data_IF_458144531967
#
_entry.id   IF_458144531967
#
_cell.length_a   1.000
_cell.length_b   1.000
_cell.length_c   1.000
_cell.angle_alpha   90.00
_cell.angle_beta   90.00
_cell.angle_gamma   90.00
#
_symmetry.space_group_name_H-M   'P 1'
#
loop_
_entity.id
_entity.type
_entity.pdbx_description
1 polymer ?
#
# COMPACT_ATOMS: atom_id res chain seq x y z
N UNK A 1 -20.82 27.99 -10.30
CA UNK A 1 -20.82 26.77 -9.08
C UNK A 1 -19.42 26.17 -9.12
N UNK A 2 -18.55 27.18 -9.22
CA UNK A 2 -16.58 26.72 -9.72
C UNK A 2 -16.35 26.68 -8.04
N UNK A 3 -16.84 27.50 -7.39
CA UNK A 3 -15.74 27.73 -5.67
C UNK A 3 -16.40 26.76 -4.29
N UNK A 4 -17.50 26.21 -5.20
CA UNK A 4 -17.63 24.66 -3.64
C UNK A 4 -17.10 23.45 -3.96
N UNK A 5 -17.22 23.38 -5.61
CA UNK A 5 -15.81 21.84 -6.08
C UNK A 5 -14.76 22.26 -5.39
N UNK A 6 -14.07 23.49 -5.49
CA UNK A 6 -12.38 23.55 -5.43
C UNK A 6 -12.14 23.67 -4.19
N UNK A 7 -13.26 24.03 -2.99
CA UNK A 7 -12.95 23.86 -1.73
C UNK A 7 -13.24 21.91 -1.57
N UNK A 8 -13.77 21.57 -1.96
CA UNK A 8 -14.31 20.20 -1.93
C UNK A 8 -12.87 19.19 -1.54
N UNK A 9 -12.40 19.80 -3.33
CA UNK A 9 -11.44 18.94 -3.73
C UNK A 9 -10.10 19.41 -2.56
N UNK A 10 -9.81 20.68 -2.06
CA UNK A 10 -8.82 20.92 -1.39
C UNK A 10 -9.17 20.76 -0.03
N UNK A 11 -10.15 20.52 0.76
CA UNK A 11 -10.00 19.36 1.58
C UNK A 11 -9.55 18.12 1.55
N UNK A 12 -10.11 17.09 0.28
CA UNK A 12 -10.03 16.19 -0.08
C UNK A 12 -8.31 15.73 -0.19
N UNK A 13 -7.97 16.75 -0.69
CA UNK A 13 -6.28 16.36 -0.75
C UNK A 13 -5.50 16.69 0.59
N UNK A 14 -6.15 17.78 1.81
CA UNK A 14 -5.46 17.71 2.89
C UNK A 14 -5.56 16.63 4.09
N UNK A 15 -6.95 15.92 3.40
CA UNK A 15 -7.47 14.74 4.19
C UNK A 15 -6.34 13.38 3.83
N UNK A 16 -5.88 13.30 2.59
CA UNK A 16 -4.97 12.30 1.88
C UNK A 16 -3.46 12.41 2.55
N UNK A 17 -2.84 14.22 2.53
CA UNK A 17 -1.49 14.21 2.78
C UNK A 17 -1.28 14.13 4.29
N UNK A 18 -2.27 13.80 4.83
CA UNK A 18 -2.50 14.00 6.44
C UNK A 18 -2.86 12.39 6.52
N UNK A 19 -3.56 11.58 6.31
CA UNK A 19 -3.57 10.58 6.00
C UNK A 19 -1.91 9.37 5.70
N UNK A 20 -1.04 9.99 5.10
CA UNK A 20 -0.02 9.53 4.12
C UNK A 20 1.17 9.94 5.39
N UNK A 21 0.98 10.84 5.73
CA UNK A 21 2.01 11.76 6.86
C UNK A 21 1.87 10.61 7.76
N UNK A 22 0.60 10.34 8.35
CA UNK A 22 0.51 9.39 9.86
C UNK A 22 1.19 8.10 9.56
N UNK A 23 0.80 7.48 8.31
CA UNK A 23 1.34 6.29 7.92
C UNK A 23 2.65 6.12 7.74
N UNK A 24 3.34 6.77 7.31
CA UNK A 24 4.68 7.13 7.31
C UNK A 24 5.43 7.11 8.91
N UNK A 25 4.59 7.73 9.57
CA UNK A 25 5.31 7.91 11.14
C UNK A 25 5.26 6.51 11.63
N UNK A 26 3.88 5.69 11.21
CA UNK A 26 3.68 4.33 11.85
C UNK A 26 4.78 3.69 11.28
N UNK A 27 5.28 3.35 10.17
CA UNK A 27 5.72 2.23 9.42
C UNK A 27 7.34 2.73 9.88
N UNK A 28 7.54 4.17 10.22
CA UNK A 28 9.29 4.30 10.63
C UNK A 28 9.09 4.01 12.01
N UNK A 29 8.09 4.03 12.56
CA UNK A 29 8.30 3.56 14.25
C UNK A 29 8.20 1.92 14.56
N UNK A 30 7.76 1.19 13.34
CA UNK A 30 7.34 0.13 13.61
C UNK A 30 8.64 -1.11 13.49
N UNK A 31 9.86 -0.34 13.21
CA UNK A 31 10.83 -1.23 13.14
C UNK A 31 11.05 -2.31 12.28
N UNK A 32 9.89 -2.83 11.58
CA UNK A 32 10.52 -3.86 10.48
C UNK A 32 12.33 -3.65 10.34
N UNK A 33 11.99 -5.95 9.95
CA UNK A 33 13.61 -5.68 9.68
C UNK A 33 14.09 -5.18 8.23
N UNK A 34 15.50 -4.98 8.18
CA UNK A 34 16.16 -4.28 7.26
C UNK A 34 15.86 -3.18 6.47
N UNK A 35 17.10 -2.28 6.10
CA UNK A 35 16.72 -1.27 5.10
C UNK A 35 16.78 -0.02 6.07
N UNK A 36 17.41 1.16 5.61
CA UNK A 36 17.57 3.06 6.27
C UNK A 36 16.67 3.44 5.73
N UNK A 37 15.12 2.94 5.74
CA UNK A 37 14.32 3.50 4.85
C UNK A 37 14.22 5.01 5.99
N UNK A 38 14.32 6.01 4.86
CA UNK A 38 14.33 7.35 5.55
C UNK A 38 12.40 7.61 5.95
N UNK A 39 12.29 8.43 6.23
CA UNK A 39 10.90 9.22 6.42
C UNK A 39 10.73 9.78 5.17
N UNK A 40 11.06 10.45 4.44
CA UNK A 40 10.98 10.82 3.08
C UNK A 40 10.93 9.80 2.11
N UNK A 41 11.69 8.46 2.39
CA UNK A 41 11.12 7.37 1.49
C UNK A 41 9.71 6.48 1.96
N UNK A 42 9.25 6.74 2.93
CA UNK A 42 7.70 6.11 3.40
C UNK A 42 7.00 6.98 3.09
N UNK A 43 7.08 8.49 2.80
CA UNK A 43 6.07 9.43 2.14
C UNK A 43 6.66 9.00 0.51
N UNK A 44 6.90 8.89 0.18
CA UNK A 44 7.38 9.15 -1.52
C UNK A 44 6.39 7.62 -2.04
N UNK A 45 6.87 6.85 -1.01
CA UNK A 45 5.58 5.75 -0.91
C UNK A 45 4.23 5.79 -0.84
N UNK A 46 3.92 6.21 -0.24
CA UNK A 46 2.78 6.24 0.30
C UNK A 46 1.73 7.41 -0.68
N UNK A 47 2.44 8.23 -1.35
CA UNK A 47 2.14 9.16 -1.85
C UNK A 47 1.78 8.62 -3.25
N UNK A 48 2.55 7.92 -3.40
CA UNK A 48 2.39 7.23 -4.71
C UNK A 48 1.05 5.91 -4.91
N UNK A 49 1.34 5.63 -3.77
CA UNK A 49 -0.48 4.82 -3.91
C UNK A 49 -1.46 5.47 -3.27
N UNK A 50 -1.56 6.61 -2.60
CA UNK A 50 -2.90 7.50 -2.77
C UNK A 50 -2.91 8.27 -3.78
N UNK A 51 -2.08 8.47 -5.06
CA UNK A 51 -1.82 8.82 -6.11
C UNK A 51 -2.93 7.68 -6.96
N UNK A 52 -2.59 6.54 -6.69
CA UNK A 52 -3.46 5.38 -7.66
C UNK A 52 -4.60 5.24 -7.07
N UNK A 53 -4.71 5.12 -6.05
CA UNK A 53 -6.24 4.87 -4.80
C UNK A 53 -7.11 5.92 -5.31
N UNK A 54 -6.58 6.87 -5.20
CA UNK A 54 -7.43 8.12 -5.58
C UNK A 54 -8.35 8.24 -4.34
N UNK A 55 -8.12 7.42 -2.78
CA UNK A 55 -8.82 6.93 -1.95
C UNK A 55 -8.11 7.03 -0.53
N UNK A 56 -8.86 8.34 0.32
CA UNK A 56 -7.51 7.99 1.42
C UNK A 56 -8.12 6.84 2.66
N UNK A 57 -9.17 6.55 2.63
CA UNK A 57 -9.58 5.61 3.12
C UNK A 57 -9.15 4.24 2.17
N UNK A 58 -8.93 3.89 1.05
CA UNK A 58 -8.27 2.79 0.54
C UNK A 58 -7.09 2.62 0.49
N UNK A 59 -6.14 3.71 0.80
CA UNK A 59 -5.02 3.76 1.05
C UNK A 59 -4.57 3.28 2.36
N UNK A 60 -5.22 3.55 3.42
CA UNK A 60 -5.26 3.06 4.45
C UNK A 60 -5.95 1.93 5.03
N UNK A 61 -6.53 1.22 4.24
CA UNK A 61 -6.87 -0.28 4.01
C UNK A 61 -5.70 -1.31 3.91
N UNK A 62 -5.34 -0.78 2.52
CA UNK A 62 -3.81 -1.44 1.81
C UNK A 62 -2.77 -1.39 2.42
N UNK A 63 -2.48 0.01 3.40
CA UNK A 63 -1.33 0.11 4.71
C UNK A 63 -1.29 -1.32 5.58
N UNK A 64 -2.35 -1.03 6.35
CA UNK A 64 -3.08 -1.68 7.51
C UNK A 64 -2.96 -3.32 7.11
N UNK A 65 -3.47 -3.33 6.07
CA UNK A 65 -3.68 -5.08 5.96
C UNK A 65 -2.51 -5.82 5.18
N UNK A 66 -1.66 -4.91 4.72
CA UNK A 66 -0.41 -5.57 4.59
C UNK A 66 1.21 -4.98 5.38
N UNK A 67 0.61 -4.10 6.59
CA UNK A 67 1.73 -3.79 7.46
C UNK A 67 1.47 -5.15 8.43
N UNK A 68 0.20 -5.07 9.08
CA UNK A 68 0.11 -6.28 10.01
C UNK A 68 0.51 -7.78 9.45
N UNK A 69 0.38 -7.81 7.60
CA UNK A 69 1.11 -9.21 7.52
C UNK A 69 2.39 -9.21 7.63
N UNK A 70 3.16 -8.25 7.37
CA UNK A 70 4.35 -7.65 7.04
C UNK A 70 5.03 -8.08 8.65
N UNK A 71 4.27 -7.76 9.95
CA UNK A 71 4.93 -7.71 10.94
C UNK A 71 4.97 -8.84 11.37
N UNK A 72 3.40 -9.88 11.09
CA UNK A 72 3.34 -11.14 11.10
C UNK A 72 4.71 -12.32 10.41
N UNK A 73 4.54 -12.21 9.28
CA UNK A 73 5.62 -12.80 8.66
C UNK A 73 7.18 -12.34 8.88
N UNK A 74 7.34 -11.24 9.72
CA UNK A 74 8.95 -10.87 9.70
C UNK A 74 9.36 -10.39 8.51
N UNK A 75 8.54 -9.99 7.79
CA UNK A 75 8.83 -9.24 6.17
C UNK A 75 9.66 -8.16 6.30
N UNK A 76 10.35 -7.64 5.42
CA UNK A 76 10.92 -6.35 5.31
C UNK A 76 10.13 -5.12 4.78
N UNK A 77 11.00 -3.77 5.62
CA UNK A 77 10.49 -2.71 4.65
C UNK A 77 10.48 -2.20 3.64
N UNK A 78 11.73 -3.18 2.77
CA UNK A 78 11.79 -3.25 1.35
C UNK A 78 10.29 -4.06 0.60
N UNK A 79 10.40 -4.90 1.20
CA UNK A 79 9.14 -6.09 0.47
C UNK A 79 7.76 -5.30 0.99
N UNK A 80 7.09 -4.34 2.00
CA UNK A 80 6.24 -3.92 2.05
C UNK A 80 6.18 -3.29 1.65
N UNK A 81 7.27 -2.03 0.39
CA UNK A 81 7.08 -0.92 -0.07
C UNK A 81 6.36 -1.14 -1.29
N UNK A 82 7.06 -2.69 -1.67
CA UNK A 82 7.02 -3.20 -3.52
C UNK A 82 5.72 -3.77 -3.40
N UNK A 83 5.11 -4.27 -1.93
CA UNK A 83 3.85 -4.99 -2.00
C UNK A 83 2.33 -3.84 -1.77
N UNK A 84 3.04 -2.69 -1.42
CA UNK A 84 2.18 -1.42 -1.31
C UNK A 84 1.58 -1.26 -2.59
N UNK A 85 2.52 -0.86 -2.85
CA UNK A 85 2.81 -0.59 -4.98
C UNK A 85 1.68 -1.29 -5.31
N UNK A 86 2.00 -3.01 -6.04
CA UNK A 86 1.26 -3.94 -6.27
C UNK A 86 0.27 -3.66 -5.98
N UNK A 87 -0.15 -3.83 -4.30
CA UNK A 87 -1.69 -3.43 -4.35
C UNK A 87 -2.81 -2.28 -4.54
N UNK A 88 -1.75 -1.19 -4.74
CA UNK A 88 -2.42 -0.06 -5.59
C UNK A 88 -2.28 -0.19 -7.15
N UNK A 89 -1.69 -0.90 -7.68
CA UNK A 89 -2.05 -1.13 -8.94
C UNK A 89 -2.69 -2.04 -9.40
N UNK A 90 -3.38 -3.37 -8.30
CA UNK A 90 -4.51 -4.16 -8.10
C UNK A 90 -5.39 -3.48 -8.74
N UNK A 91 -6.05 -2.26 -8.23
CA UNK A 91 -6.94 -2.10 -8.05
C UNK A 91 -7.65 -0.78 -9.21
N UNK A 92 -6.29 -0.76 -10.27
CA UNK A 92 -6.38 -0.22 -11.54
C UNK A 92 -6.32 -0.99 -12.89
N UNK A 93 -5.52 -2.45 -12.30
CA UNK A 93 -5.44 -3.56 -13.28
C UNK A 93 -7.12 -4.47 -13.43
N UNK A 94 -6.66 -4.90 -14.44
CA UNK A 94 -8.33 -5.74 -14.69
C UNK A 94 -8.34 -6.76 -13.65
N UNK A 95 -7.29 -7.73 -13.62
CA UNK A 95 -7.32 -8.85 -13.12
C UNK A 95 -5.89 -8.91 -12.01
N UNK A 96 -6.05 -9.06 -10.66
CA UNK A 96 -4.91 -9.30 -9.79
C UNK A 96 -3.93 -10.76 -10.65
N UNK A 97 -4.61 -11.62 -10.87
CA UNK A 97 -3.90 -12.59 -11.67
C UNK A 97 -3.05 -12.35 -12.86
N UNK A 98 -3.14 -11.50 -13.75
CA UNK A 98 -2.48 -10.69 -14.84
C UNK A 98 -1.27 -10.19 -14.32
N UNK A 99 -1.37 -9.18 -13.33
CA UNK A 99 -0.81 -8.51 -12.54
C UNK A 99 0.67 -9.20 -12.24
N UNK A 100 -0.02 -10.13 -11.23
CA UNK A 100 0.69 -10.84 -10.44
C UNK A 100 1.60 -11.92 -11.61
N UNK A 101 0.97 -12.22 -12.50
CA UNK A 101 2.18 -12.82 -13.79
C UNK A 101 2.95 -12.24 -14.42
N UNK A 102 2.00 -11.14 -14.20
CA UNK A 102 3.79 -10.02 -15.02
C UNK A 102 4.71 -9.41 -14.44
N UNK A 103 4.38 -9.44 -13.14
CA UNK A 103 5.60 -9.18 -11.82
C UNK A 103 6.66 -10.70 -11.65
N UNK A 104 6.11 -11.85 -11.64
CA UNK A 104 6.51 -13.06 -11.99
C UNK A 104 7.54 -13.10 -13.21
N UNK A 105 7.04 -13.22 -14.29
CA UNK A 105 7.78 -12.92 -15.40
C UNK A 105 8.81 -12.05 -15.79
N UNK A 106 8.76 -10.63 -14.69
CA UNK A 106 9.90 -10.08 -14.41
C UNK A 106 10.64 -10.58 -13.96
N UNK A 107 10.77 -11.40 -12.60
CA UNK A 107 11.77 -11.06 -11.93
C UNK A 107 12.38 -12.50 -12.44
N UNK A 108 13.84 -12.30 -12.39
CA UNK A 108 15.20 -13.10 -13.34
C UNK A 108 15.57 -12.75 -11.95
N UNK A 109 16.27 -14.50 -11.39
CA UNK A 109 15.54 -15.64 -12.20
C UNK A 109 14.40 -15.81 -11.37
N UNK A 110 14.03 -16.55 -11.90
CA UNK A 110 12.23 -16.63 -11.46
C UNK A 110 12.43 -18.11 -10.50
N UNK A 111 13.15 -17.77 -8.96
CA UNK A 111 13.33 -18.57 -8.03
C UNK A 111 11.98 -19.28 -7.16
N UNK A 112 12.65 -19.98 -6.29
CA UNK A 112 11.49 -20.35 -5.17
C UNK A 112 10.70 -19.14 -4.28
N UNK A 113 11.63 -17.94 -4.41
CA UNK A 113 11.11 -16.65 -3.84
C UNK A 113 10.61 -16.25 -4.21
N UNK A 114 10.52 -16.04 -5.90
CA UNK A 114 9.20 -15.12 -6.86
C UNK A 114 8.37 -16.43 -6.65
N UNK A 115 8.33 -17.26 -6.77
CA UNK A 115 6.67 -18.41 -6.20
C UNK A 115 6.04 -18.13 -5.32
N UNK A 116 6.75 -17.80 -4.53
CA UNK A 116 5.97 -17.35 -2.70
C UNK A 116 5.47 -16.45 -2.89
N UNK A 117 6.13 -15.27 -3.51
CA UNK A 117 5.49 -14.04 -3.37
C UNK A 117 4.27 -14.32 -4.01
N UNK A 118 4.34 -14.83 -5.46
CA UNK A 118 3.56 -14.75 -6.39
C UNK A 118 2.12 -15.50 -5.74
N UNK A 119 2.47 -16.81 -5.07
CA UNK A 119 1.17 -17.18 -4.39
C UNK A 119 1.04 -16.64 -3.26
N UNK A 120 1.47 -15.88 -2.26
CA UNK A 120 1.03 -14.77 -0.96
C UNK A 120 0.24 -13.49 -2.22
N UNK A 121 0.28 -13.07 -3.05
CA UNK A 121 -0.42 -12.23 -3.96
C UNK A 121 -1.44 -12.34 -4.36
N UNK A 122 -1.52 -13.86 -5.06
CA UNK A 122 -2.77 -14.89 -5.03
C UNK A 122 -3.40 -14.88 -4.14
N UNK A 123 -3.09 -15.32 -3.00
CA UNK A 123 -4.09 -15.58 -1.91
C UNK A 123 -4.77 -14.70 -1.22
N UNK A 124 -3.89 -13.36 -1.24
CA UNK A 124 -4.18 -12.12 -0.61
C UNK A 124 -5.61 -11.57 -0.55
N UNK A 125 -6.44 -11.46 0.17
CA UNK A 125 -7.83 -10.44 0.26
C UNK A 125 -7.56 -9.13 0.84
N UNK A 126 -7.53 -8.00 -0.10
CA UNK A 126 -7.64 -6.74 0.68
C UNK A 126 -9.49 -6.68 0.75
N UNK A 127 -9.53 -6.51 1.77
CA UNK A 127 -10.97 -6.51 2.50
C UNK A 127 -11.56 -5.35 2.98
N UNK A 128 -12.71 -4.45 2.49
CA UNK A 128 -12.94 -3.22 3.04
C UNK A 128 -12.94 -3.10 5.10
N UNK A 129 -12.36 -3.05 5.53
CA UNK A 129 -12.17 -3.00 6.67
C UNK A 129 -14.02 -2.38 7.37
N UNK A 130 -14.64 -3.07 8.47
CA UNK A 130 -15.92 -2.60 8.53
C UNK A 130 -15.36 -2.35 9.88
N UNK A 131 -15.49 -0.85 9.72
CA UNK A 131 -14.89 0.24 10.77
C UNK A 131 -15.09 -0.70 11.96
N UNK A 132 -14.25 -0.80 13.25
CA UNK A 132 -14.47 -1.17 14.09
C UNK A 132 -15.00 0.18 15.23
N UNK A 133 -16.34 0.20 15.14
CA UNK A 133 -17.06 1.63 15.90
C UNK A 133 -16.44 1.08 17.41
N UNK A 134 -15.67 1.77 17.64
CA UNK A 134 -14.94 1.81 19.02
C UNK A 134 -15.91 2.90 19.59
N UNK A 135 -17.05 2.68 20.16
CA UNK A 135 -17.90 3.43 21.28
C UNK A 135 -17.06 3.40 22.60
#
# INVERSE_FOLDING_TARGET
MDQQTTAIDGYAQLIGQRIVRQLALEWIQSKLPNEELTFVDCLNVLNHVQVITQDSRQTEIIFEQLFEQACRLNKSSAWFAQELQFEALVLTARNRLELARLYLTQSQPVDDAALDTYLERLSRRIEDSPLILSM
#
